data_IF_452924971966
#
_entry.id   IF_452924971966
#
_cell.length_a   1.000
_cell.length_b   1.000
_cell.length_c   1.000
_cell.angle_alpha   90.00
_cell.angle_beta   90.00
_cell.angle_gamma   90.00
#
_symmetry.space_group_name_H-M   'P 1'
#
loop_
_entity.id
_entity.type
_entity.pdbx_description
1 polymer ?
#
# COMPACT_ATOMS: atom_id res chain seq x y z
N UNK A 1 -1.85 7.95 -1.77
CA UNK A 1 -1.64 8.56 -2.87
C UNK A 1 -0.04 8.58 -3.62
N UNK A 2 0.66 9.37 -2.86
CA UNK A 2 2.74 9.57 -3.11
C UNK A 2 2.84 8.09 -2.85
N UNK A 3 2.84 7.68 -1.85
CA UNK A 3 3.21 6.28 -1.49
C UNK A 3 3.13 5.25 -2.76
N UNK A 4 1.60 5.41 -3.09
CA UNK A 4 1.37 4.10 -3.93
C UNK A 4 1.97 4.42 -5.41
N UNK A 5 2.62 5.45 -5.55
CA UNK A 5 2.71 5.53 -7.15
C UNK A 5 4.52 5.11 -7.45
N UNK A 6 4.89 4.94 -6.35
CA UNK A 6 6.80 4.93 -6.14
C UNK A 6 7.18 3.25 -6.13
N UNK A 7 8.00 2.80 -6.40
CA UNK A 7 8.40 1.60 -5.31
C UNK A 7 9.15 2.16 -4.72
N UNK A 8 10.04 3.01 -4.54
CA UNK A 8 11.14 3.76 -4.03
C UNK A 8 10.53 4.53 -2.84
N UNK A 9 9.40 4.63 -2.46
CA UNK A 9 8.22 5.39 -1.86
C UNK A 9 7.86 4.45 -0.76
N UNK A 10 8.03 3.15 -0.99
CA UNK A 10 7.11 1.76 -0.37
C UNK A 10 8.35 1.23 0.97
N UNK A 11 8.16 2.47 1.67
CA UNK A 11 8.93 2.32 3.06
C UNK A 11 8.28 1.45 3.91
N UNK A 12 9.59 1.42 4.93
CA UNK A 12 9.02 0.33 6.29
C UNK A 12 8.51 0.90 7.50
N UNK A 13 8.04 2.50 7.27
CA UNK A 13 7.35 3.34 8.20
C UNK A 13 6.12 3.77 7.45
N UNK A 14 6.35 4.97 6.90
CA UNK A 14 5.19 5.61 6.86
C UNK A 14 4.63 5.19 5.68
N UNK A 15 4.66 5.07 4.21
CA UNK A 15 3.73 3.91 3.59
C UNK A 15 3.13 2.75 4.45
N UNK A 16 3.50 2.03 5.26
CA UNK A 16 3.12 0.99 6.13
C UNK A 16 1.63 1.53 7.16
N UNK A 17 2.01 3.15 7.61
CA UNK A 17 0.80 3.58 8.68
C UNK A 17 0.08 4.53 8.06
N UNK A 18 0.08 5.14 6.75
CA UNK A 18 -0.16 6.17 5.92
C UNK A 18 -1.14 5.56 4.88
N UNK A 19 -1.00 4.67 4.25
CA UNK A 19 -1.86 3.42 3.81
C UNK A 19 -2.66 2.98 3.85
N UNK A 20 -2.69 1.88 5.34
CA UNK A 20 -3.85 1.23 5.15
C UNK A 20 -4.87 1.85 6.26
N UNK A 21 -4.33 3.27 7.08
CA UNK A 21 -5.08 4.58 7.85
C UNK A 21 -6.27 5.20 6.70
N UNK A 22 -5.54 5.37 5.41
CA UNK A 22 -6.22 5.78 4.46
C UNK A 22 -6.73 5.26 4.10
N UNK A 23 -6.91 3.68 3.73
CA UNK A 23 -7.41 3.35 2.61
C UNK A 23 -8.57 2.22 3.40
N UNK A 24 -9.33 2.70 4.68
CA UNK A 24 -9.88 1.73 5.26
C UNK A 24 -10.98 2.38 5.41
N UNK A 25 -11.24 3.75 5.30
CA UNK A 25 -12.13 5.38 5.06
C UNK A 25 -13.46 4.77 4.22
N UNK A 26 -13.31 4.27 2.96
CA UNK A 26 -14.11 4.03 1.76
C UNK A 26 -14.91 2.30 2.35
N UNK A 27 -13.87 1.68 2.44
CA UNK A 27 -14.75 0.01 3.09
C UNK A 27 -15.28 0.09 4.19
N UNK A 28 -15.03 1.16 5.44
CA UNK A 28 -15.80 0.58 7.07
C UNK A 28 -17.29 1.72 6.29
N UNK A 29 -17.72 2.98 5.24
CA UNK A 29 -18.36 3.27 4.92
C UNK A 29 -19.24 2.80 3.48
N UNK A 30 -18.94 2.21 2.86
CA UNK A 30 -19.48 0.92 2.10
C UNK A 30 -19.97 -0.32 2.67
N UNK A 31 -19.28 -0.79 3.54
CA UNK A 31 -19.72 -1.93 4.65
C UNK A 31 -21.00 -1.82 5.29
N UNK A 32 -20.80 -0.50 5.97
CA UNK A 32 -22.00 0.11 6.97
C UNK A 32 -23.27 0.10 6.12
N UNK A 33 -23.88 0.72 4.72
CA UNK A 33 -24.57 0.65 4.37
C UNK A 33 -24.76 -0.73 3.12
N UNK A 34 -23.62 -1.75 2.69
CA UNK A 34 -23.94 -3.22 2.58
C UNK A 34 -24.76 -4.24 3.16
N UNK A 35 -23.75 -3.99 4.29
CA UNK A 35 -24.56 -5.07 5.32
C UNK A 35 -25.81 -4.10 6.24
N UNK A 36 -26.11 -3.06 6.57
CA UNK A 36 -27.40 -2.86 7.35
C UNK A 36 -28.40 -2.91 6.32
N UNK A 37 -28.02 -2.31 5.34
CA UNK A 37 -29.30 -2.35 4.09
C UNK A 37 -29.70 -4.04 3.44
N UNK A 38 -28.07 -4.50 3.03
CA UNK A 38 -28.59 -5.85 1.90
C UNK A 38 -28.20 -7.01 2.62
N UNK A 39 -27.54 -6.70 4.30
CA UNK A 39 -26.70 -7.95 4.36
C UNK A 39 -25.86 -8.88 3.69
N UNK A 40 -25.01 -8.20 2.81
CA UNK A 40 -24.25 -8.26 1.94
C UNK A 40 -22.59 -8.20 2.85
N UNK A 41 -21.95 -9.13 2.65
CA UNK A 41 -20.84 -9.18 3.44
C UNK A 41 -19.50 -8.71 2.40
N UNK A 42 -19.40 -7.79 1.40
CA UNK A 42 -18.61 -8.04 0.68
C UNK A 42 -18.37 -6.07 0.49
N UNK A 43 -18.66 -5.76 1.51
CA UNK A 43 -18.21 -4.16 1.19
C UNK A 43 -17.30 -3.16 1.21
N UNK A 44 -16.21 -3.95 1.87
CA UNK A 44 -14.38 -4.11 1.84
C UNK A 44 -14.37 -4.21 0.62
N UNK A 45 -14.38 -5.53 0.33
CA UNK A 45 -13.57 -6.14 -0.78
C UNK A 45 -14.52 -5.49 -2.44
N UNK A 46 -15.33 -4.93 -2.40
CA UNK A 46 -15.98 -4.30 -3.73
C UNK A 46 -15.18 -2.71 -4.05
N UNK A 47 -14.77 -2.21 -2.74
CA UNK A 47 -14.09 -0.59 -2.51
C UNK A 47 -12.60 -0.94 -2.83
N UNK A 48 -12.04 -1.82 -2.69
CA UNK A 48 -10.74 -2.36 -1.95
C UNK A 48 -10.58 -2.15 -3.78
N UNK A 49 -11.30 -3.45 -4.65
CA UNK A 49 -11.08 -4.24 -5.88
C UNK A 49 -11.61 -3.27 -7.45
N UNK A 50 -12.07 -2.08 -6.65
CA UNK A 50 -12.70 -1.34 -7.43
C UNK A 50 -11.57 -0.25 -7.36
N UNK A 51 -10.49 -0.13 -6.69
CA UNK A 51 -9.45 1.46 -6.37
C UNK A 51 -8.60 0.28 -7.68
N UNK A 52 -8.19 -0.94 -6.49
CA UNK A 52 -7.03 -1.81 -7.69
C UNK A 52 -7.39 -1.65 -8.96
N UNK A 53 -8.59 -1.86 -9.20
CA UNK A 53 -8.56 -1.54 -10.91
C UNK A 53 -8.35 -0.63 -11.23
N UNK A 54 -9.05 0.69 -11.03
CA UNK A 54 -8.76 1.71 -11.14
C UNK A 54 -7.32 2.40 -11.28
N UNK A 55 -6.45 1.94 -10.36
CA UNK A 55 -5.03 2.58 -9.70
C UNK A 55 -4.57 1.64 -11.07
N UNK A 56 -4.77 0.21 -11.44
CA UNK A 56 -3.82 -0.55 -12.80
C UNK A 56 -4.37 0.04 -14.08
N UNK A 57 -5.55 0.55 -14.04
CA UNK A 57 -5.83 0.94 -15.75
C UNK A 57 -4.88 2.14 -16.04
N UNK A 58 -4.81 2.82 -14.49
CA UNK A 58 -3.89 4.41 -14.59
C UNK A 58 -2.38 4.09 -14.88
N UNK A 59 -2.12 3.20 -14.06
CA UNK A 59 -0.46 2.70 -13.95
C UNK A 59 -0.37 2.38 -15.15
N UNK A 60 -1.17 1.41 -16.34
CA UNK A 60 -0.82 0.66 -17.57
C UNK A 60 -1.29 2.02 -18.91
N UNK A 61 -2.17 2.78 -18.94
CA UNK A 61 -2.23 3.74 -19.60
C UNK A 61 -1.71 4.87 -19.84
N UNK A 62 -1.75 6.08 -18.65
CA UNK A 62 -0.92 7.27 -18.08
C UNK A 62 0.35 6.62 -17.90
N UNK A 63 1.04 5.79 -16.87
CA UNK A 63 2.09 5.77 -16.19
C UNK A 63 3.14 4.98 -16.99
N UNK A 64 2.52 3.98 -17.54
CA UNK A 64 3.78 3.85 -18.55
C UNK A 64 3.27 4.04 -20.35
N UNK A 65 2.08 3.93 -20.30
CA UNK A 65 1.46 4.20 -22.05
C UNK A 65 1.66 5.57 -22.20
N UNK A 66 1.72 6.63 -21.59
CA UNK A 66 2.22 8.14 -21.93
C UNK A 66 3.89 8.44 -21.38
N UNK A 67 3.82 8.02 -20.14
CA UNK A 67 5.01 8.66 -19.03
C UNK A 67 6.08 8.03 -19.32
N UNK A 68 6.08 6.86 -19.94
CA UNK A 68 7.35 6.04 -20.22
C UNK A 68 7.66 5.14 -19.07
N UNK A 69 7.07 5.42 -17.82
CA UNK A 69 8.19 4.75 -16.58
C UNK A 69 7.74 3.18 -16.93
N UNK A 70 8.38 2.32 -16.20
CA UNK A 70 8.33 0.71 -16.03
C UNK A 70 7.34 0.44 -14.95
N UNK A 71 6.37 -0.54 -15.38
CA UNK A 71 5.48 -0.81 -14.46
C UNK A 71 5.60 -1.25 -13.53
N UNK A 72 6.83 -1.93 -13.45
CA UNK A 72 7.53 -2.63 -11.81
C UNK A 72 8.37 -1.10 -11.11
N UNK A 73 8.12 -0.41 -11.34
CA UNK A 73 8.11 1.03 -10.67
C UNK A 73 7.25 1.72 -10.10
N UNK A 74 6.07 1.66 -10.94
CA UNK A 74 4.78 2.48 -10.64
C UNK A 74 3.94 1.71 -9.86
N UNK A 75 4.14 0.09 -9.69
CA UNK A 75 3.00 -0.62 -9.46
C UNK A 75 1.99 -0.29 -7.87
N UNK A 76 0.69 -0.47 -8.03
CA UNK A 76 -0.08 0.32 -7.10
C UNK A 76 -0.21 -1.37 -5.43
N UNK A 77 0.02 -0.81 -4.20
CA UNK A 77 -0.08 -1.87 -3.31
C UNK A 77 -1.58 -1.96 -3.22
N UNK A 78 -1.52 -3.38 -2.89
CA UNK A 78 -3.26 -4.45 -2.69
C UNK A 78 -3.48 -4.30 -1.02
N UNK A 79 -4.47 -3.90 -1.37
CA UNK A 79 -5.50 -4.02 0.42
C UNK A 79 -6.34 -5.15 0.25
N UNK A 80 -6.26 -5.90 -0.74
CA UNK A 80 -7.44 -7.26 -0.67
C UNK A 80 -7.51 -8.04 0.19
N UNK A 81 -6.39 -8.64 0.62
CA UNK A 81 -6.15 -9.42 1.59
C UNK A 81 -7.13 -8.53 2.97
N UNK A 82 -6.70 -7.28 3.47
CA UNK A 82 -7.12 -6.72 4.37
C UNK A 82 -8.33 -6.69 4.25
N UNK A 83 -9.29 -5.92 2.97
CA UNK A 83 -10.61 -6.20 2.68
C UNK A 83 -11.50 -7.48 3.16
N UNK A 84 -10.87 -8.33 2.67
CA UNK A 84 -11.89 -9.80 2.78
C UNK A 84 -11.46 -10.05 4.15
N UNK A 85 -10.62 -9.90 5.09
CA UNK A 85 -10.59 -10.39 6.49
C UNK A 85 -11.53 -9.31 7.04
N UNK A 86 -11.65 -8.41 6.70
CA UNK A 86 -12.58 -6.94 7.42
C UNK A 86 -13.92 -7.07 6.96
N UNK A 87 -14.33 -7.78 5.52
CA UNK A 87 -15.49 -8.43 4.94
C UNK A 87 -15.48 -9.68 6.35
N UNK A 88 -15.00 -10.54 6.28
CA UNK A 88 -14.58 -11.88 6.92
C UNK A 88 -15.26 -11.45 9.03
N UNK A 89 -14.85 -10.83 9.46
CA UNK A 89 -14.84 -10.18 10.73
C UNK A 89 -16.14 -9.65 11.09
N UNK A 90 -16.38 -8.76 10.02
CA UNK A 90 -17.73 -8.39 10.11
C UNK A 90 -19.30 -9.40 9.75
N UNK A 91 -18.79 -10.38 8.92
CA UNK A 91 -19.69 -11.47 8.48
C UNK A 91 -19.62 -12.72 9.86
N UNK A 92 -19.06 -12.79 10.60
CA UNK A 92 -18.70 -13.70 11.67
C UNK A 92 -18.94 -13.04 12.68
N UNK A 93 -18.61 -12.07 13.27
CA UNK A 93 -19.21 -11.24 14.62
C UNK A 93 -20.71 -10.53 14.48
N UNK A 94 -20.72 -10.08 13.42
CA UNK A 94 -22.27 -8.93 13.24
C UNK A 94 -21.99 -7.96 13.90
N UNK A 95 -20.81 -7.32 14.59
CA UNK A 95 -20.91 -6.02 15.27
C UNK A 95 -19.90 -4.99 15.00
N UNK A 96 -20.38 -4.02 14.73
CA UNK A 96 -19.69 -2.99 14.18
C UNK A 96 -18.28 -2.61 14.62
N UNK A 97 -18.53 -2.29 16.20
CA UNK A 97 -17.60 -2.45 16.98
C UNK A 97 -16.29 -3.51 17.29
N UNK A 98 -16.89 -4.61 17.18
CA UNK A 98 -15.91 -5.92 17.15
C UNK A 98 -15.14 -5.49 15.98
N UNK A 99 -15.42 -5.72 15.00
CA UNK A 99 -15.04 -5.22 13.46
C UNK A 99 -14.25 -3.85 13.45
N UNK A 100 -14.22 -3.04 13.70
CA UNK A 100 -13.56 -1.66 14.26
C UNK A 100 -12.44 -2.09 14.72
N UNK A 101 -12.38 -2.72 16.04
CA UNK A 101 -11.02 -3.21 16.58
C UNK A 101 -10.44 -4.65 15.85
N UNK A 102 -11.02 -5.32 15.59
CA UNK A 102 -10.37 -6.57 14.75
C UNK A 102 -10.28 -6.73 13.55
N UNK A 103 -11.21 -6.39 13.19
CA UNK A 103 -11.03 -5.94 11.44
C UNK A 103 -9.88 -4.90 11.25
N UNK A 104 -10.27 -3.60 12.05
CA UNK A 104 -8.99 -2.62 11.59
C UNK A 104 -7.84 -3.09 11.98
N UNK A 105 -7.79 -3.71 13.06
CA UNK A 105 -5.82 -3.96 13.43
C UNK A 105 -5.33 -5.24 12.57
N UNK A 106 -6.29 -6.28 11.76
CA UNK A 106 -6.33 -7.48 10.69
C UNK A 106 -5.75 -6.41 9.33
N UNK A 107 -6.50 -5.84 8.98
CA UNK A 107 -6.14 -4.73 8.17
C UNK A 107 -4.87 -4.27 7.65
N UNK A 108 -4.53 -4.16 8.81
CA UNK A 108 -2.79 -2.77 9.04
C UNK A 108 -1.92 -3.68 9.12
N UNK A 109 -2.53 -4.97 9.92
CA UNK A 109 -1.04 -6.19 10.18
C UNK A 109 -1.06 -6.48 8.63
N UNK A 110 -2.36 -6.76 8.09
CA UNK A 110 -1.79 -7.76 6.64
C UNK A 110 -1.48 -7.23 5.69
N UNK A 111 -1.33 -6.07 5.39
CA UNK A 111 -1.19 -5.02 4.55
C UNK A 111 0.42 -4.81 4.20
N UNK A 112 1.17 -5.18 5.29
CA UNK A 112 2.67 -5.53 4.50
C UNK A 112 2.77 -6.60 3.59
N UNK A 113 2.31 -7.83 4.58
CA UNK A 113 2.53 -9.25 4.22
C UNK A 113 1.82 -9.57 3.24
N UNK A 114 0.63 -8.60 2.53
CA UNK A 114 0.09 -8.93 1.22
C UNK A 114 0.77 -8.10 0.07
N UNK A 115 2.08 -7.54 0.07
CA UNK A 115 2.83 -6.56 -0.95
C UNK A 115 3.94 -6.87 -0.75
N UNK A 116 4.62 -7.92 0.22
CA UNK A 116 6.25 -8.22 0.03
C UNK A 116 6.53 -8.81 -0.68
N UNK A 117 5.59 -10.08 -1.24
CA UNK A 117 6.20 -10.74 -2.14
C UNK A 117 6.52 -10.11 -3.50
N UNK A 118 5.61 -8.89 -3.90
CA UNK A 118 5.76 -8.11 -4.70
C UNK A 118 7.06 -6.99 -4.44
N UNK A 119 7.12 -6.66 -3.14
CA UNK A 119 8.08 -5.41 -2.86
C UNK A 119 9.13 -6.14 -2.55
N UNK A 120 9.59 -7.23 -2.08
CA UNK A 120 10.89 -8.01 -1.84
C UNK A 120 12.12 -7.80 -2.87
N UNK A 121 11.56 -7.97 -3.94
CA UNK A 121 12.78 -7.91 -4.91
C UNK A 121 12.92 -6.77 -5.34
N UNK A 122 12.53 -5.68 -4.63
CA UNK A 122 13.53 -4.45 -5.30
C UNK A 122 13.96 -3.90 -4.14
N UNK A 123 14.12 -4.33 -2.86
CA UNK A 123 14.78 -4.28 -1.83
C UNK A 123 16.28 -4.95 -1.76
N UNK A 124 16.62 -5.67 -2.80
CA UNK A 124 17.66 -6.47 -3.51
C UNK A 124 18.97 -5.20 -2.96
N UNK A 125 20.12 -5.32 -2.61
CA UNK A 125 21.23 -4.05 -1.95
C UNK A 125 21.60 -4.47 -3.73
N UNK A 126 22.23 -3.43 -4.50
CA UNK A 126 23.30 -2.83 -5.60
C UNK A 126 24.17 -2.35 -5.51
N UNK A 127 25.45 -1.87 -5.76
CA UNK A 127 26.56 -1.06 -5.92
C UNK A 127 26.08 -0.43 -7.02
N UNK A 128 26.02 0.88 -6.72
CA UNK A 128 26.04 2.20 -8.42
C UNK A 128 26.84 3.30 -8.23
N UNK A 129 28.11 2.82 -8.54
CA UNK A 129 29.31 4.21 -8.13
C UNK A 129 29.84 4.14 -6.95
N UNK A 130 29.95 2.79 -6.75
CA UNK A 130 30.72 3.05 -4.95
C UNK A 130 29.23 3.40 -3.91
N UNK A 131 28.13 3.22 -3.98
CA UNK A 131 27.26 3.69 -3.02
C UNK A 131 26.50 2.22 -2.82
N UNK A 132 25.78 2.08 -1.79
CA UNK A 132 25.22 1.07 -2.04
C UNK A 132 23.68 1.70 -1.49
N UNK A 133 23.06 1.23 -2.85
CA UNK A 133 21.33 1.46 -2.93
C UNK A 133 20.20 0.07 -3.26
N UNK A 134 19.23 0.46 -2.64
CA UNK A 134 17.83 -0.80 -3.32
C UNK A 134 18.41 -0.38 -4.59
N UNK A 135 17.47 -1.69 -5.47
CA UNK A 135 16.89 -1.68 -6.18
C UNK A 135 15.34 -0.59 -6.59
N UNK A 136 14.92 -0.41 -5.73
CA UNK A 136 13.45 0.72 -5.68
C UNK A 136 14.30 2.18 -5.63
N UNK A 137 15.39 2.40 -5.28
CA UNK A 137 16.47 3.26 -4.99
C UNK A 137 16.93 4.02 -6.80
N UNK A 138 17.74 2.89 -7.13
CA UNK A 138 18.19 2.85 -8.52
C UNK A 138 17.47 3.05 -9.53
N UNK A 139 15.93 2.11 -9.52
CA UNK A 139 14.72 2.77 -10.47
C UNK A 139 14.50 4.32 -10.00
N UNK A 140 14.12 4.97 -8.88
CA UNK A 140 14.21 6.33 -8.63
C UNK A 140 14.92 7.11 -9.20
N UNK A 141 16.09 6.76 -9.43
CA UNK A 141 17.52 7.77 -10.32
C UNK A 141 17.47 7.61 -11.66
N UNK A 142 17.44 6.21 -11.72
CA UNK A 142 17.28 6.35 -13.53
C UNK A 142 15.90 6.39 -14.03
N UNK A 143 15.26 6.33 -13.72
CA UNK A 143 13.65 6.94 -14.20
C UNK A 143 13.30 8.17 -13.51
N UNK A 144 13.78 9.25 -14.36
CA UNK A 144 13.77 11.12 -14.18
C UNK A 144 12.20 11.21 -13.94
N UNK A 145 11.72 11.73 -12.63
CA UNK A 145 10.66 12.22 -12.39
C UNK A 145 11.02 13.66 -12.40
N UNK A 146 10.21 14.73 -13.14
CA UNK A 146 11.22 16.06 -13.21
C UNK A 146 10.45 17.35 -12.48
N UNK A 147 9.10 16.57 -11.75
CA UNK A 147 8.33 17.47 -10.51
C UNK A 147 8.53 17.06 -8.99
N UNK A 148 9.39 15.34 -8.92
CA UNK A 148 9.57 15.14 -7.67
C UNK A 148 10.68 14.68 -7.40
N UNK A 149 11.98 15.38 -6.81
CA UNK A 149 13.09 15.08 -6.20
C UNK A 149 12.96 14.36 -4.96
N UNK A 150 14.47 14.11 -4.95
CA UNK A 150 14.45 12.78 -3.68
C UNK A 150 14.32 13.60 -2.31
N UNK A 151 14.34 14.37 -2.19
CA UNK A 151 14.14 15.21 -1.37
C UNK A 151 12.45 15.35 -0.79
N UNK A 152 11.66 15.62 -1.75
CA UNK A 152 10.56 15.25 -1.11
C UNK A 152 9.74 13.99 -1.02
N UNK A 153 10.48 12.60 -0.71
CA UNK A 153 10.25 12.18 -0.25
C UNK A 153 10.37 11.15 1.19
N UNK A 154 9.00 11.08 1.36
CA UNK A 154 9.11 10.87 2.97
C UNK A 154 9.01 9.42 3.24
N UNK A 155 9.90 9.41 3.28
CA UNK A 155 10.37 7.84 3.92
C UNK A 155 11.20 7.61 5.12
N UNK A 156 11.46 6.45 5.69
CA UNK A 156 12.62 6.61 7.20
C UNK A 156 13.67 7.31 6.67
N UNK A 157 13.99 7.86 7.49
CA UNK A 157 15.57 8.42 7.26
C UNK A 157 16.24 7.76 8.76
N UNK A 158 16.09 7.11 9.70
CA UNK A 158 16.05 6.57 10.78
C UNK A 158 16.35 7.76 12.45
N UNK A 159 16.05 6.90 13.26
CA UNK A 159 16.37 8.38 14.33
C UNK A 159 16.86 7.68 15.62
N UNK A 160 17.07 8.38 16.42
CA UNK A 160 17.98 8.21 17.12
C UNK A 160 17.31 6.80 18.57
N UNK A 161 16.12 6.96 18.05
CA UNK A 161 15.01 6.21 19.26
C UNK A 161 14.75 5.12 18.70
N UNK A 162 15.06 4.67 17.45
CA UNK A 162 14.80 3.49 16.65
C UNK A 162 15.72 2.15 16.72
N UNK A 163 15.48 1.11 17.34
CA UNK A 163 16.68 0.16 17.49
C UNK A 163 16.08 -1.25 16.11
N UNK A 164 17.25 -0.93 14.94
CA UNK A 164 17.41 -2.12 14.25
C UNK A 164 16.05 -2.47 12.83
N UNK A 165 15.58 -3.53 12.95
CA UNK A 165 14.67 -3.82 12.38
C UNK A 165 13.27 -3.60 12.67
N UNK A 166 12.87 -3.73 13.27
CA UNK A 166 11.90 -3.39 14.17
C UNK A 166 10.14 -2.45 14.06
N UNK A 167 10.83 -1.38 13.03
CA UNK A 167 10.19 -0.66 12.33
C UNK A 167 8.84 -1.18 10.84
N UNK A 168 9.40 -2.38 10.62
CA UNK A 168 7.93 -3.01 10.25
C UNK A 168 8.55 -4.59 10.83
N UNK A 169 7.08 -4.98 11.90
CA UNK A 169 7.45 -6.13 12.90
C UNK A 169 6.60 -7.19 12.23
#
# INVERSE_FOLDING_TARGET
GDWDFWTDWKDRRFWLVVTPVSLITFPAAVQYVLWDKFRLPIGATVCVVGLVLGQWVSRTLNFYGWAYFPVNFVWPATAIPGAILLDCVLMLLRSYLLTGIFGGMLFGTIFYFGNWPMLAAFHLPVNHNGVLLSLADLQGFEYTRTGTPEYIRIIERGTLRTFGKDVAP
#
